data_IF_343225603950
#
_entry.id   IF_343225603950
#
_cell.length_a   1.000
_cell.length_b   1.000
_cell.length_c   1.000
_cell.angle_alpha   90.00
_cell.angle_beta   90.00
_cell.angle_gamma   90.00
#
_symmetry.space_group_name_H-M   'P 1'
#
loop_
_entity.id
_entity.type
_entity.pdbx_description
1 polymer ?
#
# COMPACT_ATOMS: atom_id res chain seq x y z
N UNK A 1 -22.15 1.33 15.00
CA UNK A 1 -21.45 0.78 14.02
C UNK A 1 -21.66 -0.78 13.95
N UNK A 2 -22.55 -0.89 12.62
CA UNK A 2 -22.62 -2.81 13.20
C UNK A 2 -21.61 -2.74 11.89
N UNK A 3 -21.18 -4.59 12.71
CA UNK A 3 -20.60 -5.12 11.99
C UNK A 3 -20.18 -5.55 10.20
N UNK A 4 -21.64 -4.89 10.10
CA UNK A 4 -21.95 -4.93 8.66
C UNK A 4 -21.57 -3.78 7.96
N UNK A 5 -21.06 -2.83 8.53
CA UNK A 5 -20.78 -2.00 7.42
C UNK A 5 -19.07 -2.10 7.51
N UNK A 6 -18.00 -2.91 8.65
CA UNK A 6 -16.67 -3.11 7.99
C UNK A 6 -16.32 -3.64 7.01
N UNK A 7 -17.41 -5.10 7.21
CA UNK A 7 -17.29 -6.19 6.35
C UNK A 7 -17.20 -5.50 5.19
N UNK A 8 -18.31 -5.01 4.80
CA UNK A 8 -19.04 -4.09 3.48
C UNK A 8 -17.61 -2.83 2.84
N UNK A 9 -16.81 -2.06 3.68
CA UNK A 9 -15.70 -1.33 3.76
C UNK A 9 -14.78 -1.95 3.25
N UNK A 10 -14.25 -3.25 3.87
CA UNK A 10 -12.93 -4.40 3.81
C UNK A 10 -13.47 -4.82 1.97
N UNK A 11 -14.73 -5.27 1.65
CA UNK A 11 -14.81 -5.50 0.34
C UNK A 11 -14.70 -4.86 -0.91
N UNK A 12 -15.40 -3.48 -0.56
CA UNK A 12 -15.12 -2.11 -0.99
C UNK A 12 -13.91 -1.79 -1.57
N UNK A 13 -12.81 -1.78 -0.86
CA UNK A 13 -11.64 -1.20 -0.34
C UNK A 13 -10.97 -2.37 -0.84
N UNK A 14 -10.99 -3.93 -0.92
CA UNK A 14 -10.51 -4.74 -1.87
C UNK A 14 -10.89 -4.41 -3.60
N UNK A 15 -12.01 -4.36 -4.05
CA UNK A 15 -12.51 -4.42 -4.75
C UNK A 15 -12.21 -2.90 -5.76
N UNK A 16 -12.24 -1.74 -4.90
CA UNK A 16 -11.06 -0.69 -5.41
C UNK A 16 -9.80 -0.84 -5.69
N UNK A 17 -8.92 -1.82 -4.77
CA UNK A 17 -7.38 -1.88 -5.25
C UNK A 17 -7.55 -3.01 -6.46
N UNK A 18 -8.22 -4.02 -6.48
CA UNK A 18 -8.27 -4.78 -8.10
C UNK A 18 -8.57 -3.74 -9.20
N UNK A 19 -9.54 -2.82 -9.15
CA UNK A 19 -9.81 -1.43 -10.51
C UNK A 19 -8.49 -0.90 -9.93
N UNK A 20 -7.39 -0.17 -9.37
CA UNK A 20 -6.05 0.11 -9.62
C UNK A 20 -5.25 -0.69 -9.71
N UNK A 21 -5.18 -2.09 -9.38
CA UNK A 21 -4.22 -2.80 -10.07
C UNK A 21 -4.39 -3.12 -11.77
N UNK A 22 -5.58 -3.26 -11.74
CA UNK A 22 -5.95 -3.62 -13.23
C UNK A 22 -5.61 -2.53 -14.40
N UNK A 23 -5.79 -0.93 -14.06
CA UNK A 23 -5.49 0.15 -14.59
C UNK A 23 -4.07 0.12 -14.58
N UNK A 24 -3.28 0.06 -13.72
CA UNK A 24 -2.06 0.54 -13.23
C UNK A 24 -0.89 -0.60 -13.48
N UNK A 25 -1.48 -1.67 -13.16
CA UNK A 25 -0.01 -2.74 -13.44
C UNK A 25 -0.23 -3.87 -14.99
N UNK A 26 0.26 -4.58 -15.06
CA UNK A 26 0.62 -5.76 -15.81
C UNK A 26 0.37 -7.11 -15.20
N UNK A 27 0.40 -7.02 -13.89
CA UNK A 27 0.47 -8.24 -13.33
C UNK A 27 -1.66 -8.93 -13.58
N UNK A 28 -1.39 -10.63 -13.53
CA UNK A 28 -2.89 -10.60 -13.09
C UNK A 28 -2.67 -11.40 -12.03
N UNK A 29 -3.81 -10.46 -11.65
CA UNK A 29 -3.98 -10.36 -10.02
C UNK A 29 -5.28 -11.50 -9.78
N UNK A 30 -4.64 -12.78 -8.55
CA UNK A 30 -5.40 -14.04 -8.40
C UNK A 30 -7.00 -13.24 -7.20
N UNK A 31 -7.44 -13.48 -7.30
CA UNK A 31 -9.23 -13.17 -6.80
C UNK A 31 -8.86 -14.32 -5.20
N UNK A 32 -7.90 -15.19 -5.10
CA UNK A 32 -7.34 -15.47 -3.91
C UNK A 32 -6.51 -14.99 -3.20
N UNK A 33 -7.42 -14.22 -2.10
CA UNK A 33 -6.27 -13.11 -1.30
C UNK A 33 -5.73 -14.47 0.12
N UNK A 34 -4.88 -13.48 0.19
CA UNK A 34 -3.92 -13.69 1.82
C UNK A 34 -3.92 -12.54 2.37
N UNK A 35 -3.96 -12.63 3.68
CA UNK A 35 -3.53 -11.02 4.45
C UNK A 35 -2.26 -10.91 5.46
N UNK A 36 -1.86 -9.56 5.46
CA UNK A 36 -0.96 -9.32 6.52
C UNK A 36 -1.55 -8.59 6.94
N UNK A 37 -1.61 -8.21 8.13
CA UNK A 37 -2.04 -7.29 9.01
C UNK A 37 -0.89 -6.67 9.90
N UNK A 38 -1.01 -5.19 9.74
CA UNK A 38 0.32 -4.62 10.28
C UNK A 38 -0.24 -2.98 10.70
N UNK A 39 0.31 -2.86 11.81
CA UNK A 39 0.31 -1.36 12.48
C UNK A 39 1.07 -0.61 12.14
N UNK A 40 0.92 0.90 11.50
CA UNK A 40 1.51 1.59 11.46
C UNK A 40 2.29 2.62 12.45
N UNK A 41 3.51 2.62 12.74
CA UNK A 41 4.16 3.10 14.11
C UNK A 41 4.77 4.64 13.27
N UNK A 42 4.56 5.62 14.02
CA UNK A 42 4.90 6.74 14.04
C UNK A 42 6.67 6.76 13.47
N UNK A 43 7.57 5.74 13.87
CA UNK A 43 8.88 5.91 13.67
C UNK A 43 9.03 5.02 11.83
N UNK A 44 7.49 4.78 11.29
CA UNK A 44 7.86 3.64 10.41
C UNK A 44 7.74 5.18 9.05
N UNK A 45 7.60 6.21 9.68
CA UNK A 45 6.78 7.12 8.90
C UNK A 45 8.01 7.98 7.45
N UNK A 46 9.24 7.72 8.43
CA UNK A 46 10.62 7.84 7.68
C UNK A 46 10.75 6.45 6.44
N UNK A 47 10.50 5.20 6.81
CA UNK A 47 10.59 4.40 6.45
C UNK A 47 10.10 4.10 4.90
N UNK A 48 8.91 4.68 4.81
CA UNK A 48 7.81 4.84 3.77
C UNK A 48 8.58 5.76 2.13
N UNK A 49 9.51 6.07 2.51
CA UNK A 49 10.33 6.93 1.14
C UNK A 49 11.27 5.61 0.29
N UNK A 50 11.69 4.35 1.26
CA UNK A 50 12.37 3.44 0.81
C UNK A 50 11.45 1.87 0.73
N UNK A 51 10.94 1.82 -0.34
CA UNK A 51 10.57 0.49 -0.70
C UNK A 51 9.60 -0.16 0.50
N UNK A 52 8.49 0.49 0.81
CA UNK A 52 7.49 -0.06 2.22
C UNK A 52 7.19 -1.82 2.40
N UNK A 53 8.28 -2.41 3.07
CA UNK A 53 7.75 -3.35 3.40
C UNK A 53 8.47 -3.57 4.51
N UNK A 54 7.71 -3.54 6.14
CA UNK A 54 8.00 -3.66 6.96
C UNK A 54 9.00 -4.72 7.39
N UNK A 55 10.33 -4.69 7.87
CA UNK A 55 10.87 -6.01 8.13
C UNK A 55 10.41 -6.48 9.80
N UNK A 56 9.16 -5.86 10.20
CA UNK A 56 9.11 -6.57 11.14
C UNK A 56 7.59 -7.00 11.12
N UNK A 57 7.86 -8.15 11.75
CA UNK A 57 6.67 -9.63 11.63
C UNK A 57 6.32 -10.42 10.67
N UNK A 58 6.54 -11.36 10.84
CA UNK A 58 6.05 -12.57 10.23
C UNK A 58 4.42 -13.02 10.95
N UNK A 59 3.88 -11.96 10.97
CA UNK A 59 2.45 -12.36 11.05
C UNK A 59 2.07 -13.47 10.06
N UNK A 60 1.62 -14.87 10.46
CA UNK A 60 1.26 -15.65 9.12
C UNK A 60 -0.14 -15.19 8.69
N UNK A 61 0.13 -15.51 7.24
CA UNK A 61 -0.87 -15.64 6.22
C UNK A 61 -2.46 -15.22 6.59
N UNK A 62 -3.42 -14.66 6.73
CA UNK A 62 -4.27 -14.36 7.60
C UNK A 62 -5.53 -14.68 6.58
N UNK A 63 -6.40 -15.18 6.75
CA UNK A 63 -7.86 -14.90 6.18
C UNK A 63 -8.69 -14.02 6.26
N UNK A 64 -9.45 -13.78 5.43
CA UNK A 64 -10.78 -12.75 5.94
C UNK A 64 -11.32 -12.68 7.01
N UNK A 65 -11.42 -13.57 7.59
CA UNK A 65 -12.80 -13.95 8.86
C UNK A 65 -11.73 -13.00 10.24
N UNK A 66 -10.41 -13.59 9.95
CA UNK A 66 -9.47 -13.45 11.03
C UNK A 66 -9.05 -12.06 11.33
N UNK A 67 -8.83 -11.11 9.70
CA UNK A 67 -8.50 -9.96 9.30
C UNK A 67 -9.60 -8.78 10.51
N UNK A 68 -10.95 -9.46 9.65
CA UNK A 68 -12.20 -8.90 10.03
C UNK A 68 -12.53 -8.88 11.74
N UNK A 69 -12.05 -9.88 12.23
CA UNK A 69 -12.47 -9.91 13.79
C UNK A 69 -11.25 -8.95 14.41
N UNK A 70 -10.28 -9.10 14.04
CA UNK A 70 -8.69 -8.47 14.07
C UNK A 70 -9.42 -6.25 14.28
N UNK A 71 -10.12 -6.14 13.53
CA UNK A 71 -10.26 -5.02 12.73
C UNK A 71 -11.57 -4.70 13.83
N UNK A 72 -12.18 -5.33 14.00
CA UNK A 72 -13.16 -4.91 15.26
C UNK A 72 -12.85 -4.87 16.47
N UNK A 73 -12.50 -5.85 16.84
CA UNK A 73 -11.37 -5.60 18.29
C UNK A 73 -10.68 -3.94 18.54
N UNK A 74 -10.13 -3.58 17.75
CA UNK A 74 -9.35 -2.70 17.59
C UNK A 74 -10.36 -1.15 16.75
N UNK A 75 -11.15 -1.28 16.51
CA UNK A 75 -12.22 -0.60 15.63
C UNK A 75 -12.55 0.64 16.48
N UNK A 76 -12.84 1.11 17.50
CA UNK A 76 -12.85 2.00 18.41
C UNK A 76 -11.68 3.40 18.38
N UNK A 77 -10.51 2.84 18.07
CA UNK A 77 -9.02 3.40 17.89
C UNK A 77 -8.80 3.40 16.65
N UNK A 78 -9.36 2.92 15.81
CA UNK A 78 -8.74 3.18 13.92
C UNK A 78 -8.85 4.72 13.73
N UNK A 79 -8.20 5.06 13.66
CA UNK A 79 -8.10 5.92 12.68
C UNK A 79 -7.73 6.11 10.77
N UNK A 80 -6.84 5.07 10.72
CA UNK A 80 -7.24 5.02 8.96
C UNK A 80 -6.39 3.14 8.58
N UNK A 81 -7.58 2.81 7.62
CA UNK A 81 -6.74 1.41 7.39
C UNK A 81 -6.70 1.68 5.43
N UNK A 82 -5.51 1.17 5.79
CA UNK A 82 -4.85 1.16 4.15
C UNK A 82 -4.48 -0.04 3.40
N UNK A 83 -5.51 -0.44 2.39
CA UNK A 83 -5.16 -1.83 1.77
C UNK A 83 -3.91 -1.32 0.26
N UNK A 84 -2.79 -2.33 0.27
CA UNK A 84 -2.20 -2.47 -0.37
C UNK A 84 -1.94 -3.97 -1.24
N UNK A 85 -1.72 -4.24 -2.37
CA UNK A 85 -1.17 -5.44 -2.78
C UNK A 85 0.46 -5.65 -2.49
N UNK A 86 0.99 -6.62 -1.29
CA UNK A 86 1.84 -6.67 -0.97
C UNK A 86 2.94 -7.78 -2.19
N UNK A 87 2.48 -8.49 -2.65
CA UNK A 87 2.55 -9.43 -3.51
C UNK A 87 1.50 -9.92 -4.63
N UNK A 88 1.64 -10.24 -5.62
CA UNK A 88 0.96 -11.22 -6.71
C UNK A 88 1.57 -12.23 -7.31
N UNK A 89 0.62 -13.15 -7.03
CA UNK A 89 1.22 -14.39 -7.17
C UNK A 89 0.07 -15.19 -8.31
N UNK A 90 0.57 -16.11 -9.39
CA UNK A 90 0.01 -16.77 -10.23
C UNK A 90 -2.00 -17.68 -9.64
N UNK A 91 -1.52 -18.05 -8.27
CA UNK A 91 -2.31 -18.65 -7.56
C UNK A 91 -3.04 -17.72 -6.65
N UNK A 92 -2.08 -16.70 -5.94
CA UNK A 92 -3.21 -16.04 -4.81
C UNK A 92 -2.89 -14.46 -4.78
N UNK A 93 -3.31 -13.97 -4.23
CA UNK A 93 -2.41 -12.42 -4.18
C UNK A 93 -2.69 -11.97 -2.34
N UNK A 94 -1.33 -11.60 -2.08
CA UNK A 94 -0.85 -11.14 -0.63
C UNK A 94 -1.68 -9.81 -0.51
N UNK A 95 -2.62 -9.18 0.01
CA UNK A 95 -3.15 -7.97 0.29
C UNK A 95 -2.24 -8.03 2.13
N UNK A 96 -1.53 -6.61 1.82
CA UNK A 96 -0.88 -5.79 3.28
C UNK A 96 -2.44 -4.90 3.58
N UNK A 97 -2.85 -5.11 4.80
CA UNK A 97 -3.28 -4.20 4.94
C UNK A 97 -2.72 -3.14 6.52
N UNK A 98 -2.52 -2.58 6.44
CA UNK A 98 -1.99 -0.97 7.52
C UNK A 98 -2.53 -0.48 8.08
N UNK A 99 -3.01 -0.15 9.15
CA UNK A 99 -4.13 0.36 9.94
C UNK A 99 -2.97 1.68 10.98
N UNK A 100 -3.61 2.77 11.07
CA UNK A 100 -3.24 3.82 12.13
C UNK A 100 -4.09 3.66 13.34
N UNK A 101 -3.70 3.74 14.21
CA UNK A 101 -4.53 4.08 15.93
C UNK A 101 -4.67 5.62 15.79
N UNK A 102 -6.05 5.86 16.61
CA UNK A 102 -6.48 7.51 16.81
C UNK A 102 -5.46 7.88 18.35
N UNK A 103 -5.01 6.54 18.69
CA UNK A 103 -4.33 6.92 20.07
C UNK A 103 -2.82 7.14 19.88
N UNK A 104 -2.25 7.15 18.61
CA UNK A 104 -1.11 7.38 17.91
C UNK A 104 -0.71 8.81 17.87
N UNK A 105 -2.25 9.34 17.77
CA UNK A 105 -1.85 11.00 17.26
C UNK A 105 -1.92 11.83 18.48
N UNK A 106 -1.38 13.16 18.21
CA UNK A 106 -1.09 14.45 19.54
C UNK A 106 -2.39 14.03 19.53
N UNK A 107 -2.37 14.82 21.44
CA UNK A 107 -3.49 14.85 22.06
C UNK A 107 -4.80 15.38 21.64
N UNK A 108 -4.37 17.10 21.38
CA UNK A 108 -5.17 17.71 20.40
C UNK A 108 -5.62 17.03 19.08
N UNK A 109 -5.25 16.79 18.40
CA UNK A 109 -5.77 16.01 17.16
C UNK A 109 -6.56 14.76 17.40
N UNK A 110 -6.06 14.04 18.38
CA UNK A 110 -6.96 12.83 18.52
C UNK A 110 -8.31 13.26 19.13
N UNK A 111 -8.32 14.43 20.37
CA UNK A 111 -9.79 14.90 20.48
C UNK A 111 -10.52 15.24 19.96
N UNK A 112 -10.19 16.08 19.08
CA UNK A 112 -11.20 16.09 17.64
C UNK A 112 -11.43 15.09 16.59
N UNK A 113 -10.98 13.64 16.50
CA UNK A 113 -11.45 12.88 16.23
C UNK A 113 -11.69 11.82 16.36
N UNK A 114 -11.48 11.59 18.12
CA UNK A 114 -12.07 10.12 18.43
C UNK A 114 -13.29 9.81 18.37
N UNK A 115 -14.78 10.26 17.63
CA UNK A 115 -15.78 10.00 17.61
C UNK A 115 -15.52 9.91 15.99
N UNK A 116 -14.79 10.35 15.17
CA UNK A 116 -14.66 10.10 13.72
C UNK A 116 -14.62 8.08 13.32
N UNK A 117 -15.51 7.90 12.45
CA UNK A 117 -15.43 6.63 12.05
C UNK A 117 -13.88 6.34 11.18
N UNK A 118 -13.56 5.15 11.51
CA UNK A 118 -12.23 4.98 10.40
C UNK A 118 -12.09 5.29 9.16
N UNK A 119 -11.06 5.72 8.64
CA UNK A 119 -10.65 5.81 6.75
C UNK A 119 -10.36 4.48 6.16
N UNK A 120 -11.10 4.14 5.09
CA UNK A 120 -10.73 3.05 4.42
C UNK A 120 -9.55 3.36 2.99
N UNK A 121 -8.62 3.16 2.98
CA UNK A 121 -8.16 3.62 1.69
C UNK A 121 -7.36 2.12 0.69
N UNK A 122 -7.70 2.24 -0.95
CA UNK A 122 -6.86 1.17 -1.60
C UNK A 122 -5.39 1.89 -2.32
N UNK A 123 -4.68 1.73 -2.00
CA UNK A 123 -3.02 2.23 -2.20
C UNK A 123 -2.28 1.78 -3.11
N UNK A 124 -1.49 1.57 -4.22
CA UNK A 124 -0.63 1.53 -5.12
C UNK A 124 0.77 2.26 -4.97
N UNK A 125 1.78 0.99 -4.69
CA UNK A 125 3.07 1.62 -4.76
C UNK A 125 3.54 2.03 -5.97
N UNK A 126 3.76 3.16 -6.71
CA UNK A 126 4.30 3.03 -8.31
C UNK A 126 5.80 3.51 -8.26
N UNK A 127 6.43 2.67 -8.83
CA UNK A 127 7.79 2.75 -9.71
C UNK A 127 8.20 4.31 -9.86
N UNK A 128 9.37 5.03 -9.90
CA UNK A 128 9.35 6.07 -10.07
C UNK A 128 9.59 6.22 -12.25
N UNK A 129 9.87 5.10 -12.43
CA UNK A 129 9.86 5.11 -14.32
C UNK A 129 8.39 4.98 -14.93
N UNK A 130 7.41 4.61 -14.01
CA UNK A 130 6.02 4.88 -14.07
C UNK A 130 5.48 5.67 -13.69
N UNK A 131 5.62 6.93 -13.19
CA UNK A 131 4.87 8.28 -13.03
C UNK A 131 4.92 8.82 -14.53
N UNK A 132 4.38 8.59 -15.70
CA UNK A 132 4.53 9.51 -16.75
C UNK A 132 2.83 8.11 -16.86
N UNK A 133 2.18 7.66 -16.29
CA UNK A 133 0.85 7.00 -16.52
C UNK A 133 1.21 5.45 -17.09
N UNK A 134 2.16 4.81 -17.13
CA UNK A 134 2.97 3.60 -17.80
C UNK A 134 2.49 2.44 -16.75
N UNK A 135 1.78 1.27 -17.27
CA UNK A 135 1.12 0.38 -16.35
C UNK A 135 3.16 -0.09 -15.91
N UNK A 136 3.12 -1.38 -14.83
CA UNK A 136 3.94 -1.59 -14.15
C UNK A 136 3.97 -2.97 -13.60
N UNK A 137 4.83 -3.65 -12.99
CA UNK A 137 4.95 -4.89 -12.37
C UNK A 137 4.46 -4.60 -10.87
N UNK A 138 3.26 -5.45 -10.25
CA UNK A 138 2.89 -4.82 -9.07
C UNK A 138 4.03 -5.63 -7.93
N UNK A 139 4.75 -6.44 -8.09
CA UNK A 139 5.76 -7.05 -7.66
C UNK A 139 6.97 -5.77 -7.95
N UNK A 140 7.63 -5.20 -8.18
CA UNK A 140 8.29 -4.38 -8.30
C UNK A 140 9.69 -3.99 -7.43
N UNK A 141 8.73 -3.78 -5.94
CA UNK A 141 9.55 -3.88 -4.94
C UNK A 141 9.86 -4.46 -4.19
N UNK A 142 9.86 -6.30 -4.87
CA UNK A 142 10.65 -7.28 -4.81
C UNK A 142 11.76 -7.23 -5.69
N UNK A 143 11.75 -6.46 -6.55
CA UNK A 143 13.05 -5.94 -7.46
C UNK A 143 12.68 -7.40 -8.76
N UNK A 144 14.21 -7.73 -9.04
CA UNK A 144 13.86 -8.39 -10.43
C UNK A 144 14.07 -7.47 -11.47
N UNK A 145 14.80 -8.70 -12.52
CA UNK A 145 15.70 -8.16 -13.82
C UNK A 145 14.85 -6.81 -14.24
N UNK A 146 13.66 -7.42 -14.58
CA UNK A 146 12.56 -6.35 -15.23
C UNK A 146 12.67 -5.31 -14.77
N UNK A 147 12.91 -4.83 -13.66
CA UNK A 147 12.23 -3.65 -12.52
C UNK A 147 13.41 -3.05 -12.60
N UNK A 148 15.28 -3.81 -12.55
CA UNK A 148 16.56 -3.37 -12.81
C UNK A 148 16.50 -2.95 -14.06
N UNK A 149 16.45 -3.51 -15.19
CA UNK A 149 16.79 -2.78 -16.55
C UNK A 149 15.91 -1.56 -16.89
N UNK A 150 14.55 -1.52 -16.47
CA UNK A 150 13.62 -0.42 -16.08
C UNK A 150 14.36 1.18 -15.74
N UNK A 151 14.52 0.71 -14.26
CA UNK A 151 15.30 1.95 -13.51
C UNK A 151 16.77 2.22 -14.15
N UNK A 152 17.18 1.03 -14.86
CA UNK A 152 19.13 1.27 -15.60
C UNK A 152 18.33 2.20 -16.52
N UNK A 153 17.36 2.18 -17.17
CA UNK A 153 16.98 2.89 -18.74
C UNK A 153 16.53 4.38 -18.18
N UNK A 154 15.85 4.12 -16.84
CA UNK A 154 15.45 5.74 -16.38
C UNK A 154 16.52 6.96 -15.91
N UNK A 155 17.29 5.88 -15.14
CA UNK A 155 18.83 6.48 -15.13
C UNK A 155 19.45 7.51 -16.02
N UNK A 156 19.49 6.39 -16.65
CA UNK A 156 20.44 6.91 -18.09
C UNK A 156 19.85 8.03 -18.72
N UNK A 157 18.31 7.69 -18.98
CA UNK A 157 17.20 9.14 -19.33
C UNK A 157 17.69 10.56 -18.35
N UNK A 158 17.19 10.35 -17.49
CA UNK A 158 17.59 11.25 -15.99
C UNK A 158 18.72 11.42 -16.02
N UNK A 159 20.12 11.16 -16.30
CA UNK A 159 21.27 11.99 -16.49
C UNK A 159 21.54 12.66 -18.01
N UNK A 160 21.26 12.33 -18.48
CA UNK A 160 20.83 12.84 -20.19
C UNK A 160 19.98 14.18 -19.99
N UNK A 161 19.32 14.14 -19.39
CA UNK A 161 17.74 15.13 -18.96
C UNK A 161 18.46 16.71 -18.56
N UNK A 162 19.53 15.94 -16.89
CA UNK A 162 20.09 17.03 -16.13
C UNK A 162 21.11 17.82 -16.89
N UNK A 163 22.49 16.99 -17.68
CA UNK A 163 22.98 17.45 -18.44
C UNK A 163 23.11 18.25 -19.59
N UNK A 164 21.73 18.07 -20.18
CA UNK A 164 20.85 18.83 -21.08
C UNK A 164 20.41 20.99 -20.78
N UNK A 165 19.78 20.45 -19.28
CA UNK A 165 19.32 21.56 -18.09
C UNK A 165 20.55 22.42 -18.24
N UNK A 166 21.23 21.40 -17.63
CA UNK A 166 22.70 22.25 -17.12
C UNK A 166 23.46 23.37 -18.33
N UNK A 167 23.34 22.71 -19.67
CA UNK A 167 23.94 23.33 -20.82
C UNK A 167 23.11 24.56 -21.49
N UNK A 168 22.27 24.68 -21.14
CA UNK A 168 21.07 25.70 -21.42
C UNK A 168 21.08 26.54 -21.09
N UNK A 169 21.81 26.99 -19.63
CA UNK A 169 21.45 27.82 -18.29
C UNK A 169 23.02 27.91 -17.70
N UNK A 170 24.02 27.96 -18.96
CA UNK A 170 25.63 28.59 -19.27
C UNK A 170 25.70 29.10 -20.45
#
# INVERSE_FOLDING_TARGET
MTQKNLQTNIELSLANLLKLAEISCWNKISNNYLFIFSEIKDSDFQYHKKGGGNTNKRSGLLDLNLVTEMLEKEYADLYDINFYIFKAKKFHTIIEIQYYRKSSLDKEFFDTIKDNQPMFHSKIAMPMYAKDGKKFDVNWKSGGIFHSWKMFIYNFKYRKRIKMYSKEHY
#
